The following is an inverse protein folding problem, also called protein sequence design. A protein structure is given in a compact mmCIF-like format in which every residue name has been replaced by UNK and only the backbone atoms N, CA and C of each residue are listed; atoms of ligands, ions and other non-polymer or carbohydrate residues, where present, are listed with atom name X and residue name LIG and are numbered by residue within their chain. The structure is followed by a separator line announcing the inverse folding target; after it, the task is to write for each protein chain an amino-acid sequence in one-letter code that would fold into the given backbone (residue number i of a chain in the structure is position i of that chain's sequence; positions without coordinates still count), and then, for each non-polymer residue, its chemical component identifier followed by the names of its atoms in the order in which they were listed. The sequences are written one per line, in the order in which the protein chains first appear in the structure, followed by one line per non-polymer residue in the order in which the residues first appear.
data_IF_735788118333
#
_entry.id   IF_735788118333
#
_cell.length_a   1.000
_cell.length_b   1.000
_cell.length_c   1.000
_cell.angle_alpha   90.00
_cell.angle_beta   90.00
_cell.angle_gamma   90.00
#
_symmetry.space_group_name_H-M   'P 1'
#
loop_
_entity.id
_entity.type
_entity.pdbx_description
1 polymer ?
#
# COMPACT_ATOMS: atom_id res chain seq x y z
N UNK A 1 6.95 18.83 -19.26
CA UNK A 1 6.28 18.82 -17.95
C UNK A 1 4.45 18.77 -18.35
N UNK A 2 3.95 17.69 -17.97
CA UNK A 2 2.56 17.65 -17.74
C UNK A 2 2.07 18.59 -16.70
N UNK A 3 1.25 19.54 -16.90
CA UNK A 3 0.73 20.80 -16.64
C UNK A 3 -0.75 19.66 -15.77
N UNK A 4 -0.75 19.71 -14.62
CA UNK A 4 -1.72 19.07 -13.68
C UNK A 4 -2.69 20.14 -13.25
N UNK A 5 -4.51 19.78 -13.82
CA UNK A 5 -4.99 20.70 -13.21
C UNK A 5 -4.80 21.51 -11.43
N UNK A 6 -5.07 22.87 -11.32
CA UNK A 6 -4.88 23.31 -9.99
C UNK A 6 -6.11 22.43 -9.49
N UNK A 7 -6.62 21.91 -9.69
CA UNK A 7 -7.74 20.90 -8.71
C UNK A 7 -6.82 19.60 -8.13
N UNK A 8 -5.84 19.33 -8.82
CA UNK A 8 -5.03 18.44 -8.86
C UNK A 8 -4.55 18.46 -7.71
N UNK A 9 -4.38 19.85 -7.04
CA UNK A 9 -3.07 20.42 -5.99
C UNK A 9 -3.94 20.26 -4.61
N UNK A 10 -3.47 20.00 -3.34
CA UNK A 10 -3.98 20.13 -2.15
C UNK A 10 -3.03 21.33 -1.70
N UNK A 11 -4.16 21.58 -0.23
CA UNK A 11 -3.91 22.86 0.44
C UNK A 11 -2.49 23.74 0.35
N UNK A 12 -1.11 22.58 0.31
CA UNK A 12 0.38 22.88 0.48
C UNK A 12 0.93 22.67 -1.03
N UNK A 13 0.33 23.22 -2.30
CA UNK A 13 0.32 23.07 -3.40
C UNK A 13 1.27 21.72 -4.07
N UNK A 14 1.36 20.59 -3.21
CA UNK A 14 1.37 19.46 -3.88
C UNK A 14 0.66 18.18 -4.52
N UNK A 15 0.71 17.74 -5.13
CA UNK A 15 0.07 16.69 -5.98
C UNK A 15 -1.09 16.29 -5.37
N UNK A 16 -2.19 15.85 -4.90
CA UNK A 16 -2.61 15.13 -4.21
C UNK A 16 -2.71 13.80 -4.69
N UNK A 17 -2.61 12.67 -3.45
CA UNK A 17 -3.24 10.91 -3.82
C UNK A 17 -3.55 10.68 -4.51
N UNK A 18 -3.34 10.25 -5.75
CA UNK A 18 -4.63 9.09 -7.00
C UNK A 18 -5.40 8.12 -5.32
N UNK A 19 -6.17 8.31 -5.70
CA UNK A 19 -7.71 7.34 -5.33
C UNK A 19 -6.46 6.12 -5.44
N UNK A 20 -6.32 5.51 -6.75
CA UNK A 20 -6.31 3.97 -7.44
C UNK A 20 -4.82 3.67 -5.87
N UNK A 21 -4.22 5.09 -5.74
CA UNK A 21 -2.46 3.93 -5.08
C UNK A 21 -3.26 4.36 -3.73
N UNK A 22 -3.83 4.81 -3.37
CA UNK A 22 -4.30 4.73 -1.63
C UNK A 22 -5.23 3.21 -1.47
N UNK A 23 -5.77 2.93 -2.48
CA UNK A 23 -6.84 1.23 -2.89
C UNK A 23 -5.14 0.49 -2.80
N UNK A 24 -4.56 0.93 -3.64
CA UNK A 24 -3.66 -0.47 -4.13
C UNK A 24 -2.27 -0.41 -2.59
N UNK A 25 -2.41 0.82 -1.69
CA UNK A 25 -1.57 0.85 -0.58
C UNK A 25 -2.79 0.09 0.49
N UNK A 26 -4.06 0.18 0.31
CA UNK A 26 -4.39 -0.58 1.47
C UNK A 26 -4.89 -2.35 1.25
N UNK A 27 -5.01 -2.37 -0.40
CA UNK A 27 -4.54 -3.14 -0.87
C UNK A 27 -3.19 -4.40 -0.52
N UNK A 28 -1.96 -3.93 -0.57
CA UNK A 28 -0.91 -4.38 0.06
C UNK A 28 -0.49 -4.67 1.67
N UNK A 29 -1.74 -3.94 2.44
CA UNK A 29 -1.88 -4.27 3.79
C UNK A 29 -3.04 -5.33 4.01
N UNK A 30 -3.17 -6.24 3.00
CA UNK A 30 -4.33 -7.03 3.18
C UNK A 30 -4.32 -8.26 4.15
N UNK A 31 -2.76 -8.59 4.88
CA UNK A 31 -2.28 -9.74 5.38
C UNK A 31 -2.67 -9.36 6.86
N UNK A 32 -2.90 -7.44 7.09
CA UNK A 32 -3.03 -6.80 8.44
C UNK A 32 -4.87 -7.33 8.54
N UNK A 33 -5.27 -6.96 7.39
CA UNK A 33 -6.82 -6.78 7.45
C UNK A 33 -7.17 -8.39 7.33
N UNK A 34 -6.77 -9.11 7.20
CA UNK A 34 -7.23 -10.76 6.88
C UNK A 34 -7.32 -11.40 8.64
N UNK A 35 -5.95 -11.05 8.95
CA UNK A 35 -5.69 -11.17 10.48
C UNK A 35 -6.67 -10.91 11.65
N UNK A 36 -7.29 -9.25 11.39
CA UNK A 36 -8.56 -8.45 11.77
C UNK A 36 -9.49 -9.13 12.15
N UNK A 37 -9.53 -10.06 10.71
CA UNK A 37 -11.15 -10.31 10.14
C UNK A 37 -11.91 -10.90 11.52
N UNK A 38 -11.27 -12.19 12.55
CA UNK A 38 -11.96 -12.79 13.42
C UNK A 38 -12.26 -11.79 14.51
N UNK A 39 -11.50 -10.77 14.54
CA UNK A 39 -11.29 -9.81 16.03
C UNK A 39 -12.65 -9.01 15.42
N UNK A 40 -12.63 -8.43 14.30
CA UNK A 40 -13.83 -7.57 13.44
C UNK A 40 -15.45 -7.89 13.82
N UNK A 41 -15.16 -9.59 13.44
CA UNK A 41 -16.69 -10.14 13.16
C UNK A 41 -17.22 -9.92 14.78
N UNK A 42 -16.54 -9.77 15.59
CA UNK A 42 -17.00 -9.75 17.22
C UNK A 42 -18.00 -8.95 17.16
N UNK A 43 -17.47 -7.71 16.19
CA UNK A 43 -18.74 -6.27 16.22
C UNK A 43 -19.87 -6.59 15.49
N UNK A 44 -20.90 -6.87 15.79
CA UNK A 44 -22.47 -7.21 15.51
C UNK A 44 -22.84 -6.68 14.24
N UNK A 45 -22.36 -5.20 14.06
CA UNK A 45 -23.27 -4.67 12.14
C UNK A 45 -22.08 -5.47 11.41
N UNK A 46 -20.58 -4.91 11.76
CA UNK A 46 -19.33 -5.27 11.02
C UNK A 46 -19.15 -7.11 10.66
N UNK A 47 -19.25 -8.06 12.02
CA UNK A 47 -19.54 -9.47 11.65
C UNK A 47 -20.91 -9.79 10.89
N UNK A 48 -21.69 -9.05 10.26
CA UNK A 48 -22.58 -9.35 9.06
C UNK A 48 -22.05 -10.02 7.96
N UNK A 49 -20.88 -8.89 7.11
CA UNK A 49 -20.36 -8.48 6.32
C UNK A 49 -18.97 -9.72 6.49
N UNK A 50 -18.63 -9.42 7.54
CA UNK A 50 -17.20 -10.04 7.85
C UNK A 50 -17.18 -11.87 7.57
N UNK A 51 -17.93 -12.15 8.54
CA UNK A 51 -18.34 -13.69 8.21
C UNK A 51 -18.30 -14.51 6.97
N UNK A 52 -18.41 -14.30 6.33
CA UNK A 52 -18.81 -14.78 4.63
C UNK A 52 -17.26 -14.33 4.08
N UNK A 53 -16.43 -13.24 4.55
CA UNK A 53 -15.20 -12.91 3.96
C UNK A 53 -14.15 -13.90 4.65
N UNK A 54 -14.15 -14.27 6.24
CA UNK A 54 -13.86 -15.22 6.97
C UNK A 54 -13.84 -16.89 6.35
N UNK A 55 -15.14 -17.43 5.87
CA UNK A 55 -15.07 -18.17 5.27
C UNK A 55 -14.44 -18.92 3.86
N UNK A 56 -14.07 -17.60 2.69
CA UNK A 56 -13.72 -17.22 1.52
C UNK A 56 -12.50 -17.42 1.65
N UNK A 57 -12.03 -16.76 2.48
CA UNK A 57 -10.57 -16.06 3.37
C UNK A 57 -10.05 -16.51 4.46
N UNK A 58 -9.82 -17.79 5.06
CA UNK A 58 -9.51 -18.20 6.42
C UNK A 58 -8.01 -17.88 6.91
N UNK A 59 -7.74 -16.68 7.82
CA UNK A 59 -6.38 -16.02 8.03
C UNK A 59 -5.38 -17.04 8.28
N UNK A 60 -5.63 -18.80 8.82
CA UNK A 60 -4.50 -19.81 8.77
C UNK A 60 -3.93 -19.71 7.19
N UNK A 61 -5.45 -19.29 6.25
CA UNK A 61 -4.45 -19.92 4.87
C UNK A 61 -3.71 -18.69 3.82
N UNK A 62 -4.32 -17.52 4.42
CA UNK A 62 -3.66 -16.11 3.78
C UNK A 62 -3.19 -15.60 4.36
N UNK A 63 -2.77 -15.94 5.64
CA UNK A 63 -2.20 -15.19 6.69
C UNK A 63 -0.73 -15.81 7.53
N UNK A 64 0.00 -15.74 7.37
CA UNK A 64 1.58 -16.04 7.75
C UNK A 64 2.27 -15.21 8.24
N UNK A 65 2.96 -15.41 9.49
CA UNK A 65 3.84 -14.56 10.01
C UNK A 65 4.93 -14.02 9.03
N UNK A 66 5.53 -14.65 8.00
CA UNK A 66 6.33 -14.38 6.70
C UNK A 66 5.56 -13.18 5.88
N UNK A 67 4.04 -13.27 5.86
CA UNK A 67 3.76 -12.54 4.78
C UNK A 67 2.88 -11.14 5.54
N UNK A 68 3.10 -11.43 6.92
CA UNK A 68 2.45 -10.27 7.79
C UNK A 68 4.14 -9.15 7.80
N UNK A 69 5.26 -9.39 7.48
CA UNK A 69 7.03 -8.99 7.73
C UNK A 69 6.66 -8.50 5.81
N UNK A 70 6.39 -9.47 5.35
CA UNK A 70 6.59 -8.62 3.86
C UNK A 70 5.61 -7.55 3.55
N UNK A 71 4.80 -6.98 4.56
CA UNK A 71 3.47 -5.89 4.42
C UNK A 71 4.67 -4.46 4.99
N UNK A 72 5.89 -5.13 5.87
CA UNK A 72 6.03 -3.63 6.79
C UNK A 72 6.44 -2.63 5.64
N UNK A 73 7.56 -2.40 4.23
CA UNK A 73 7.69 -1.48 3.43
C UNK A 73 5.93 -0.56 3.09
N UNK A 74 5.13 -1.50 2.79
CA UNK A 74 3.98 -0.60 2.41
C UNK A 74 3.33 -0.14 3.94
N UNK A 75 3.42 -0.59 5.07
CA UNK A 75 2.90 0.04 6.43
C UNK A 75 3.58 1.51 6.46
N UNK A 76 4.96 1.08 6.40
CA UNK A 76 5.86 2.47 6.20
C UNK A 76 5.37 3.42 5.42
N UNK A 77 5.05 3.21 4.32
CA UNK A 77 4.69 3.91 2.59
C UNK A 77 3.31 4.79 3.40
N UNK A 78 2.28 4.15 4.45
CA UNK A 78 1.05 4.38 4.72
C UNK A 78 1.33 5.50 5.83
N UNK A 79 1.84 5.06 6.88
CA UNK A 79 2.49 5.95 7.88
C UNK A 79 3.08 7.20 7.13
N UNK A 80 4.05 7.30 6.50
CA UNK A 80 4.29 8.68 5.58
C UNK A 80 3.18 9.05 4.66
N UNK A 81 2.47 8.45 4.24
CA UNK A 81 1.20 9.09 3.34
C UNK A 81 0.43 10.13 4.36
N UNK A 82 0.01 9.28 5.63
CA UNK A 82 -0.97 9.70 6.47
C UNK A 82 -0.12 11.32 7.37
N UNK A 83 1.11 11.31 7.45
CA UNK A 83 1.86 12.27 7.90
C UNK A 83 2.91 13.22 6.91
N UNK A 84 2.21 13.17 6.03
CA UNK A 84 2.25 14.15 4.70
C UNK A 84 1.89 15.77 4.98
N UNK A 85 2.52 16.03 6.21
CA UNK A 85 2.61 17.48 6.15
C UNK A 85 3.81 18.15 6.03
N UNK A 86 4.17 19.88 6.11
CA UNK A 86 4.85 20.69 6.14
C UNK A 86 6.28 20.79 7.31
N UNK A 87 5.32 19.97 8.92
CA UNK A 87 6.43 19.66 9.58
C UNK A 87 6.83 18.21 9.74
N UNK A 88 6.56 17.54 8.68
CA UNK A 88 6.84 16.51 9.23
C UNK A 88 8.49 16.10 9.23
N UNK A 89 8.81 14.87 10.43
CA UNK A 89 10.07 14.71 10.17
C UNK A 89 11.11 14.42 9.00
N UNK A 90 12.30 14.26 9.10
CA UNK A 90 13.13 14.50 7.64
C UNK A 90 13.03 12.67 7.58
N UNK A 91 12.72 11.84 8.50
CA UNK A 91 12.39 10.23 8.12
C UNK A 91 11.10 10.08 7.18
N UNK A 92 9.88 10.37 7.38
CA UNK A 92 8.80 10.39 6.69
C UNK A 92 8.88 10.89 4.95
N UNK A 93 9.63 12.15 5.13
CA UNK A 93 10.01 12.37 3.89
C UNK A 93 11.19 11.64 3.30
N UNK A 94 12.02 11.12 3.81
CA UNK A 94 13.08 10.26 2.96
C UNK A 94 12.35 8.95 2.52
N UNK A 95 11.51 8.02 3.76
CA UNK A 95 10.38 7.29 3.06
C UNK A 95 9.10 7.50 1.82
N UNK A 96 8.61 8.82 2.27
CA UNK A 96 8.03 9.11 1.34
C UNK A 96 8.39 9.49 -0.45
N UNK A 97 9.79 9.73 0.08
CA UNK A 97 10.62 9.78 -1.65
C UNK A 97 10.63 8.71 -2.04
N UNK A 98 11.22 7.66 -1.27
CA UNK A 98 11.58 6.22 -1.83
C UNK A 98 10.13 5.30 -2.08
N UNK A 99 8.80 5.79 -1.53
CA UNK A 99 7.72 5.29 -1.36
C UNK A 99 7.39 3.94 -2.72
N UNK A 100 7.99 4.30 -3.85
CA UNK A 100 7.35 3.41 -5.27
C UNK A 100 8.28 2.50 -4.72
N UNK A 101 9.42 2.37 -3.92
CA UNK A 101 10.65 1.16 -4.05
C UNK A 101 10.35 0.57 -2.69
N UNK A 102 9.68 1.07 -1.79
CA UNK A 102 9.07 0.22 -0.73
C UNK A 102 8.04 -0.39 -1.15
N UNK A 103 7.01 0.21 -1.86
CA UNK A 103 5.74 -0.60 -2.58
C UNK A 103 5.98 -1.76 -3.46
N UNK A 104 6.84 -1.63 -4.38
CA UNK A 104 7.57 -2.55 -5.39
C UNK A 104 8.40 -4.08 -4.70
N UNK A 105 8.62 -3.17 -3.12
CA UNK A 105 9.66 -4.20 -2.51
C UNK A 105 8.08 -5.38 -1.73
N UNK A 106 7.48 -4.80 -1.33
CA UNK A 106 6.34 -5.15 -0.68
C UNK A 106 5.64 -6.30 -1.77
N UNK A 107 5.54 -5.59 -3.11
CA UNK A 107 4.62 -6.93 -4.35
C UNK A 107 5.81 -7.90 -4.59
N UNK A 108 7.22 -7.93 -4.77
CA UNK A 108 7.98 -8.59 -4.59
C UNK A 108 8.58 -9.76 -3.86
N UNK A 109 7.95 -9.02 -2.60
CA UNK A 109 8.24 -10.52 -1.17
C UNK A 109 7.64 -10.97 -1.14
N UNK A 110 5.98 -10.57 -1.67
CA UNK A 110 4.66 -11.53 -1.66
C UNK A 110 4.71 -12.25 -2.37
N UNK A 111 4.94 -12.14 -4.01
CA UNK A 111 5.07 -13.33 -5.18
C UNK A 111 6.18 -13.99 -4.33
N UNK A 112 7.27 -13.77 -4.07
CA UNK A 112 8.47 -14.56 -3.83
C UNK A 112 7.99 -15.65 -2.82
N UNK A 113 7.34 -15.21 -1.51
CA UNK A 113 6.52 -15.84 -0.73
C UNK A 113 5.73 -16.56 -1.16
N UNK A 114 4.55 -16.47 -2.04
CA UNK A 114 3.80 -17.28 -2.59
C UNK A 114 4.53 -18.08 -3.56
N UNK A 115 5.31 -17.75 -4.20
CA UNK A 115 6.37 -18.90 -4.98
C UNK A 115 6.65 -20.01 -4.14
N UNK A 116 7.72 -19.32 -3.01
CA UNK A 116 8.03 -20.50 -2.04
C UNK A 116 7.33 -21.41 -1.28
N UNK A 117 6.06 -20.82 -0.87
CA UNK A 117 5.04 -21.63 -0.33
C UNK A 117 4.35 -22.99 -1.30
N UNK A 118 4.31 -22.45 -2.41
CA UNK A 118 3.94 -23.24 -3.16
C UNK A 118 5.03 -24.29 -3.77
N UNK A 119 5.64 -24.14 -3.61
CA UNK A 119 7.29 -24.42 -4.03
C UNK A 119 7.56 -25.76 -3.21
N UNK A 120 7.42 -25.61 -1.94
CA UNK A 120 7.21 -26.17 -0.49
C UNK A 120 6.45 -26.65 0.14
N UNK A 121 5.41 -26.83 -1.16
CA UNK A 121 3.64 -27.47 -1.12
C UNK A 121 3.09 -27.48 -0.07
N UNK A 122 3.37 -26.08 1.16
CA UNK A 122 2.81 -25.50 2.19
C UNK A 122 1.65 -25.40 1.98
N UNK A 123 1.37 -24.32 1.06
CA UNK A 123 0.21 -24.25 0.42
C UNK A 123 -0.34 -24.50 -0.71
N UNK A 124 -1.53 -24.55 -0.62
CA UNK A 124 -2.16 -25.14 -2.50
C UNK A 124 -2.61 -24.07 -3.37
N UNK A 125 -2.29 -24.09 -4.84
CA UNK A 125 -2.38 -23.26 -5.66
C UNK A 125 -4.24 -23.50 -5.52
N UNK A 126 -4.60 -22.44 -5.27
CA UNK A 126 -6.32 -22.07 -5.49
C UNK A 126 -6.92 -20.65 -6.32
N UNK A 127 -7.54 -20.82 -6.59
CA UNK A 127 -8.21 -19.44 -7.27
C UNK A 127 -7.80 -17.86 -6.37
N UNK A 128 -8.21 -17.73 -5.92
CA UNK A 128 -8.10 -16.40 -4.35
C UNK A 128 -6.34 -16.33 -4.55
N UNK A 129 -5.36 -17.12 -4.72
CA UNK A 129 -3.83 -16.85 -4.38
C UNK A 129 -3.81 -17.01 -6.03
N UNK A 130 -4.13 -17.18 -7.13
CA UNK A 130 -4.23 -16.82 -8.06
C UNK A 130 -4.92 -15.66 -8.59
N UNK A 131 -5.55 -14.62 -7.88
CA UNK A 131 -6.00 -13.68 -8.34
C UNK A 131 -5.38 -12.35 -7.14
N UNK A 132 -4.96 -13.37 -6.20
CA UNK A 132 -3.75 -11.62 -5.38
C UNK A 132 -2.28 -12.26 -6.54
N UNK A 133 -1.87 -13.09 -7.06
CA UNK A 133 -0.75 -13.01 -7.69
C UNK A 133 -0.63 -12.12 -8.84
N UNK A 134 -1.99 -12.04 -9.75
CA UNK A 134 -2.70 -11.51 -10.79
C UNK A 134 -2.19 -9.93 -10.55
N UNK A 135 -3.43 -9.69 -9.33
CA UNK A 135 -3.27 -8.30 -8.83
C UNK A 135 -2.13 -7.30 -8.49
N UNK A 136 -1.39 -8.12 -8.06
CA UNK A 136 0.31 -7.77 -7.39
C UNK A 136 1.30 -7.69 -9.02
N UNK A 137 0.95 -8.84 -9.78
CA UNK A 137 1.62 -8.19 -11.62
C UNK A 137 0.88 -7.07 -11.74
N UNK A 138 -0.32 -6.79 -11.90
CA UNK A 138 -1.50 -5.45 -12.43
C UNK A 138 -0.64 -4.37 -11.34
N UNK A 139 -0.30 -4.42 -10.04
CA UNK A 139 0.30 -3.13 -9.29
C UNK A 139 1.27 -2.98 -9.63
N UNK A 140 2.50 -4.00 -10.15
CA UNK A 140 3.46 -3.32 -10.32
C UNK A 140 3.83 -2.59 -11.71
N UNK A 141 2.86 -3.37 -12.62
CA UNK A 141 3.23 -2.39 -13.96
C UNK A 141 2.69 -1.00 -13.85
N UNK A 142 1.50 -0.94 -13.04
CA UNK A 142 1.04 0.94 -12.73
C UNK A 142 1.90 1.28 -11.83
N UNK A 143 2.57 0.70 -10.67
CA UNK A 143 3.01 1.61 -10.14
C UNK A 143 4.84 2.13 -10.95
N UNK A 144 5.21 1.30 -11.79
CA UNK A 144 6.29 1.25 -12.68
C UNK A 144 6.19 2.64 -13.89
N UNK A 145 4.88 2.30 -14.43
CA UNK A 145 4.29 2.98 -15.97
C UNK A 145 3.57 4.58 -15.19
N UNK A 146 3.26 4.64 -14.03
CA UNK A 146 2.32 5.45 -13.70
C UNK A 146 3.12 7.14 -13.73
N UNK A 147 3.24 7.55 -14.86
CA UNK A 147 4.29 9.43 -14.46
C UNK A 147 3.45 10.07 -13.12
N UNK A 148 1.84 9.75 -13.05
CA UNK A 148 1.17 10.27 -11.57
C UNK A 148 1.65 10.27 -9.87
N UNK A 149 2.12 8.59 -10.05
CA UNK A 149 2.61 8.30 -9.00
C UNK A 149 3.78 8.75 -8.81
N UNK A 150 4.97 8.98 -10.22
CA UNK A 150 6.24 9.24 -9.58
C UNK A 150 6.60 10.95 -9.03
N UNK A 151 5.42 11.35 -10.06
CA UNK A 151 5.52 12.52 -9.49
C UNK A 151 4.62 12.95 -8.09
N UNK A 152 3.80 12.44 -7.84
CA UNK A 152 3.14 12.41 -6.36
C UNK A 152 4.30 12.18 -5.49
N UNK A 153 5.43 10.73 -5.33
CA UNK A 153 5.90 10.79 -4.26
C UNK A 153 7.69 11.60 -5.00
N UNK A 154 7.42 12.44 -6.04
CA UNK A 154 8.68 13.39 -6.01
C UNK A 154 8.38 14.23 -5.03
N UNK A 155 7.09 14.96 -4.98
CA UNK A 155 6.65 16.03 -4.18
C UNK A 155 6.36 15.99 -2.77
N UNK A 156 7.00 16.44 -1.87
CA UNK A 156 6.34 16.58 -0.26
C UNK A 156 6.47 18.01 0.00
N UNK A 157 5.37 18.75 0.97
CA UNK A 157 5.21 19.31 1.74
C UNK A 157 6.68 20.36 2.24
N UNK A 158 6.26 21.46 2.11
CA UNK A 158 7.91 22.13 2.32
C UNK A 158 7.06 23.35 3.56
N UNK A 159 7.63 23.75 4.65
CA UNK A 159 7.33 24.87 5.13
C UNK A 159 7.42 26.13 4.43
N UNK A 160 6.56 26.94 4.46
CA UNK A 160 6.48 28.50 3.34
C UNK A 160 7.49 29.15 3.79
N UNK A 161 8.36 29.47 5.03
CA UNK A 161 9.24 29.88 5.32
C UNK A 161 10.51 29.54 4.12
N UNK A 162 10.60 28.13 4.03
CA UNK A 162 11.78 27.81 3.02
C UNK A 162 11.91 27.78 1.33
N UNK A 163 10.19 28.13 1.08
CA UNK A 163 9.98 28.99 -0.14
C UNK A 163 10.29 30.39 -0.78
N UNK A 164 10.37 31.46 0.74
CA UNK A 164 11.09 32.62 0.59
C UNK A 164 12.55 32.77 0.05
N UNK A 165 13.16 31.86 0.49
CA UNK A 165 14.42 31.50 0.61
C UNK A 165 14.97 31.45 -0.52
N UNK A 166 13.72 31.02 -1.72
CA UNK A 166 14.47 30.20 -3.44
C UNK A 166 14.01 31.32 -4.44
N UNK A 167 13.47 32.21 -3.68
CA UNK A 167 13.17 33.34 -5.04
C UNK A 167 14.07 34.36 -4.58
#
# INVERSE_FOLDING_TARGET
MKRYNPVDYNQYEVLKIPLFLILATFYLLKHYLIIALPIMAHIPIIGMVVQPLIQVMPSEQYSSGALLYSCIPALLVTISMAGRKPTASSWLRWIWQRGIRFLLLTVVLEIGLFILYIVLATKKLNEVLLMFIYIDFVLIIYLLKSQRVRDVFAQFPVPAEANEKRE
#
